data_IF_729545603432
#
_entry.id   IF_729545603432
#
_cell.length_a   1.000
_cell.length_b   1.000
_cell.length_c   1.000
_cell.angle_alpha   90.00
_cell.angle_beta   90.00
_cell.angle_gamma   90.00
#
_symmetry.space_group_name_H-M   'P 1'
#
loop_
_entity.id
_entity.type
_entity.pdbx_description
1 polymer ?
#
# COMPACT_ATOMS: atom_id res chain seq x y z
N UNK A 1 -13.48 0.26 1.14
CA UNK A 1 -12.79 -1.23 0.50
C UNK A 1 -11.34 -0.41 0.52
N UNK A 2 -10.71 -0.34 1.56
CA UNK A 2 -9.03 0.52 1.44
C UNK A 2 -8.46 -0.45 0.67
N UNK A 3 -7.85 0.56 -0.23
CA UNK A 3 -7.01 0.16 -1.60
C UNK A 3 -5.69 0.30 -1.27
N UNK A 4 -5.04 -1.13 -0.22
CA UNK A 4 -3.61 -0.95 0.39
C UNK A 4 -2.17 -0.47 -1.21
N UNK A 5 -1.50 0.62 -1.29
CA UNK A 5 -0.79 0.79 -2.03
C UNK A 5 0.63 0.28 -1.42
N UNK A 6 1.75 -0.30 -2.38
CA UNK A 6 3.03 -0.71 -1.58
C UNK A 6 4.33 -0.56 -2.46
N UNK A 7 5.04 -0.14 -1.90
CA UNK A 7 6.21 0.63 -2.43
C UNK A 7 7.40 -0.62 -2.00
N UNK A 8 7.87 -1.69 -3.10
CA UNK A 8 8.89 -2.21 -3.16
C UNK A 8 10.47 -1.51 -3.60
N UNK A 9 11.42 -2.23 -3.14
CA UNK A 9 12.81 -1.75 -3.73
C UNK A 9 13.46 -2.34 -4.61
N UNK A 10 15.03 -1.89 -5.28
CA UNK A 10 15.24 -2.05 -7.16
C UNK A 10 16.16 -3.64 -6.95
N UNK A 11 16.03 -4.82 -6.16
CA UNK A 11 16.30 -5.67 -6.37
C UNK A 11 15.99 -7.44 -5.88
N UNK A 12 16.22 -8.30 -6.13
CA UNK A 12 15.45 -9.47 -6.11
C UNK A 12 15.10 -9.78 -4.60
N UNK A 13 14.27 -10.01 -4.20
CA UNK A 13 13.99 -9.86 -2.48
C UNK A 13 13.96 -11.42 -2.12
N UNK A 14 15.00 -11.12 -1.20
CA UNK A 14 14.92 -12.56 -0.16
C UNK A 14 13.87 -12.18 0.39
N UNK A 15 12.92 -13.39 0.60
CA UNK A 15 11.46 -13.68 1.84
C UNK A 15 12.07 -13.51 2.92
N UNK A 16 13.33 -13.78 3.19
CA UNK A 16 13.29 -14.18 4.78
C UNK A 16 14.30 -13.08 5.18
N UNK A 17 14.29 -11.53 4.86
CA UNK A 17 14.77 -10.40 5.42
C UNK A 17 14.21 -8.98 5.05
N UNK A 18 12.97 -9.50 4.92
CA UNK A 18 11.73 -8.26 4.58
C UNK A 18 11.40 -7.93 5.97
N UNK A 19 12.14 -7.07 6.41
CA UNK A 19 11.51 -5.99 7.88
C UNK A 19 10.33 -4.79 7.32
N UNK A 20 9.51 -5.33 7.48
CA UNK A 20 7.70 -4.82 6.89
C UNK A 20 7.47 -3.94 8.28
N UNK A 21 7.93 -2.42 8.18
CA UNK A 21 7.46 -0.99 9.06
C UNK A 21 6.40 -0.71 8.49
N UNK A 22 4.98 -0.71 8.67
CA UNK A 22 3.88 -0.16 8.51
C UNK A 22 3.66 1.00 8.54
N UNK A 23 2.90 1.91 7.66
CA UNK A 23 2.39 3.07 8.40
C UNK A 23 0.92 3.75 8.41
N UNK A 24 0.45 3.81 8.97
CA UNK A 24 -1.05 4.38 9.62
C UNK A 24 -1.09 5.55 8.61
N UNK A 25 -1.49 5.80 7.26
CA UNK A 25 -1.68 7.53 7.13
C UNK A 25 -3.73 8.12 7.91
N UNK A 26 -3.99 8.79 8.83
CA UNK A 26 -4.24 9.44 9.14
C UNK A 26 -5.13 10.74 8.70
N UNK A 27 -6.35 10.83 8.65
CA UNK A 27 -7.30 11.13 6.92
C UNK A 27 -8.07 12.40 7.65
N UNK A 28 -7.50 13.65 8.58
CA UNK A 28 -7.78 14.73 8.39
C UNK A 28 -7.38 15.82 8.17
N UNK A 29 -6.03 15.56 8.11
CA UNK A 29 -4.78 16.40 7.30
C UNK A 29 -3.87 16.09 6.64
N UNK A 30 -4.18 16.80 5.65
CA UNK A 30 -3.52 16.04 4.17
C UNK A 30 -1.69 16.42 4.60
N UNK A 31 -1.52 17.39 4.92
CA UNK A 31 0.01 18.02 5.33
C UNK A 31 0.72 16.85 6.51
N UNK A 32 -0.10 16.17 7.44
CA UNK A 32 1.09 15.16 8.27
C UNK A 32 0.64 14.29 7.53
N UNK A 33 -0.17 13.66 6.80
CA UNK A 33 -0.33 12.46 6.28
C UNK A 33 1.47 12.43 5.03
N UNK A 34 1.35 13.84 4.11
CA UNK A 34 2.82 14.07 3.68
C UNK A 34 3.89 13.78 4.45
N UNK A 35 3.87 14.74 5.73
CA UNK A 35 5.13 14.70 6.22
C UNK A 35 5.74 13.23 7.06
N UNK A 36 4.59 12.27 7.79
CA UNK A 36 4.57 11.05 8.15
C UNK A 36 5.70 10.24 6.89
N UNK A 37 5.10 10.28 5.66
CA UNK A 37 5.72 9.76 4.32
C UNK A 37 7.05 10.02 4.15
N UNK A 38 7.41 11.78 4.28
CA UNK A 38 8.73 12.14 4.03
C UNK A 38 9.91 11.39 5.39
N UNK A 39 9.16 11.72 6.64
CA UNK A 39 10.29 10.77 7.62
C UNK A 39 10.81 9.49 7.53
N UNK A 40 9.32 8.87 6.76
CA UNK A 40 9.72 7.39 6.66
C UNK A 40 10.68 7.05 5.19
N UNK A 41 10.65 7.86 4.13
CA UNK A 41 11.22 7.81 3.41
C UNK A 41 12.53 7.95 3.63
N UNK A 42 13.11 9.10 4.64
CA UNK A 42 14.47 9.32 4.73
C UNK A 42 14.98 8.48 6.31
N UNK A 43 14.07 7.81 6.69
CA UNK A 43 14.71 6.56 7.79
C UNK A 43 14.34 5.48 7.29
N UNK A 44 13.99 5.11 6.07
CA UNK A 44 14.35 3.69 5.23
C UNK A 44 15.79 3.27 4.82
N UNK A 45 16.69 2.48 5.66
CA UNK A 45 17.57 2.24 5.22
C UNK A 45 17.61 1.69 3.62
N UNK A 46 18.81 2.26 2.87
CA UNK A 46 18.58 2.39 1.54
C UNK A 46 18.35 0.73 0.53
N UNK A 47 18.71 -0.35 1.87
CA UNK A 47 18.76 -1.31 1.03
C UNK A 47 18.13 -2.77 1.52
N UNK A 48 17.05 -2.56 2.26
CA UNK A 48 16.57 -3.83 2.46
C UNK A 48 14.36 -3.36 3.47
N UNK A 49 14.26 -2.01 3.52
CA UNK A 49 13.23 -1.49 3.81
C UNK A 49 12.11 -1.23 2.47
N UNK A 50 11.38 -2.40 2.69
CA UNK A 50 9.65 -2.16 1.74
C UNK A 50 8.82 -1.19 2.67
N UNK A 51 7.92 -0.43 1.88
CA UNK A 51 6.97 0.33 2.59
C UNK A 51 5.64 -0.02 2.44
N UNK A 52 4.72 -0.62 3.73
CA UNK A 52 3.41 -0.97 3.24
C UNK A 52 3.04 0.12 4.21
N UNK A 53 2.11 0.96 3.07
CA UNK A 53 1.33 1.94 4.12
C UNK A 53 -0.28 1.51 4.19
N UNK A 54 -0.91 1.94 4.73
CA UNK A 54 -2.44 2.15 5.09
C UNK A 54 -2.72 3.27 4.82
N UNK A 55 -3.85 3.28 3.82
CA UNK A 55 -4.70 4.39 3.46
C UNK A 55 -6.28 4.20 3.18
N UNK A 56 -7.03 4.42 3.55
CA UNK A 56 -8.34 4.56 2.92
C UNK A 56 -8.79 5.80 2.14
N UNK A 57 -9.33 5.38 1.18
CA UNK A 57 -9.65 6.24 -0.33
C UNK A 57 -11.08 6.65 0.01
N UNK A 58 -11.91 6.59 1.20
CA UNK A 58 -13.45 6.88 1.65
C UNK A 58 -13.34 8.80 1.75
N UNK A 59 -12.03 9.14 1.85
CA UNK A 59 -11.53 10.42 2.09
C UNK A 59 -11.14 10.91 1.22
N UNK A 60 -11.86 11.94 0.42
CA UNK A 60 -11.41 12.78 -0.86
C UNK A 60 -10.00 12.99 -0.58
N UNK A 61 -9.73 14.20 -0.08
CA UNK A 61 -8.12 14.07 0.67
C UNK A 61 -6.67 13.24 0.23
N UNK A 62 -7.26 11.80 0.56
CA UNK A 62 -6.35 11.04 0.46
C UNK A 62 -6.45 10.89 -1.06
N UNK A 63 -7.08 10.67 -1.34
CA UNK A 63 -7.38 10.29 -3.09
C UNK A 63 -6.49 11.16 -3.95
N UNK A 64 -7.13 12.44 -3.61
CA UNK A 64 -6.74 13.55 -4.62
C UNK A 64 -5.64 14.46 -4.21
N UNK A 65 -5.16 14.57 -3.14
CA UNK A 65 -4.10 14.88 -2.50
C UNK A 65 -2.83 14.28 -2.10
N UNK A 66 -2.73 13.41 -1.71
CA UNK A 66 -2.05 12.42 -0.66
C UNK A 66 -1.57 11.26 -1.16
N UNK A 67 -2.59 10.31 -2.14
CA UNK A 67 -2.00 9.79 -2.86
C UNK A 67 -1.26 10.12 -4.45
N UNK A 68 -1.45 11.06 -4.96
CA UNK A 68 -0.55 11.96 -5.86
C UNK A 68 0.88 12.22 -4.95
N UNK A 69 0.88 12.98 -4.47
CA UNK A 69 1.89 13.33 -3.57
C UNK A 69 2.74 12.23 -3.17
N UNK A 70 2.14 11.18 -2.41
CA UNK A 70 3.00 9.69 -2.47
C UNK A 70 3.45 9.04 -3.36
N UNK A 71 3.05 8.57 -4.53
CA UNK A 71 3.56 7.83 -5.60
C UNK A 71 4.47 9.04 -6.35
N UNK A 72 4.34 10.34 -6.36
CA UNK A 72 5.75 11.40 -6.80
C UNK A 72 6.86 11.24 -5.86
N UNK A 73 6.64 10.77 -4.80
CA UNK A 73 7.66 10.86 -3.91
C UNK A 73 8.57 9.45 -3.61
N UNK A 74 7.93 8.61 -3.42
CA UNK A 74 8.28 7.20 -3.77
C UNK A 74 8.73 6.87 -4.78
N UNK A 75 8.53 7.31 -6.15
CA UNK A 75 8.98 7.15 -7.44
C UNK A 75 10.43 7.80 -7.75
N UNK A 76 10.39 9.00 -7.13
CA UNK A 76 11.32 9.90 -7.12
C UNK A 76 12.63 9.38 -6.44
N UNK A 77 11.89 8.79 -4.98
CA UNK A 77 12.68 8.03 -4.25
C UNK A 77 13.49 6.61 -4.63
N UNK A 78 13.04 6.02 -5.92
CA UNK A 78 13.34 5.06 -6.59
C UNK A 78 12.93 3.78 -6.32
N UNK A 79 11.69 4.00 -5.43
CA UNK A 79 10.48 2.81 -5.27
C UNK A 79 9.60 2.52 -6.28
N UNK A 80 9.66 1.45 -6.56
CA UNK A 80 8.30 0.57 -7.70
C UNK A 80 7.52 0.37 -6.47
N UNK A 81 6.20 0.46 -6.75
CA UNK A 81 4.85 0.69 -6.90
C UNK A 81 4.31 -0.93 -6.90
N UNK A 82 4.01 -2.17 -6.25
CA UNK A 82 3.39 -2.68 -6.47
C UNK A 82 2.54 -3.39 -5.58
N UNK A 83 1.54 -4.59 -6.12
CA UNK A 83 0.70 -5.19 -5.16
C UNK A 83 1.47 -6.12 -3.79
N UNK A 84 0.08 -6.02 -2.97
CA UNK A 84 0.97 -6.78 -1.94
C UNK A 84 1.05 -8.45 -2.16
N UNK A 85 0.61 -8.80 -2.86
CA UNK A 85 1.04 -10.38 -3.19
C UNK A 85 2.76 -10.43 -3.81
N UNK A 86 2.71 -8.99 -4.68
CA UNK A 86 3.91 -9.16 -5.37
C UNK A 86 5.11 -8.85 -4.05
N UNK A 87 5.20 -8.02 -3.52
CA UNK A 87 5.69 -7.45 -2.37
C UNK A 87 5.99 -8.22 -1.57
N UNK A 88 5.41 -9.73 -1.59
CA UNK A 88 5.50 -10.92 -0.42
C UNK A 88 5.54 -11.99 -0.88
N UNK A 89 5.93 -11.72 -2.29
CA UNK A 89 5.92 -13.30 -3.27
C UNK A 89 4.93 -14.40 -3.09
N UNK A 90 3.81 -13.76 -2.93
CA UNK A 90 3.11 -14.67 -2.66
C UNK A 90 1.66 -14.45 -3.86
N UNK A 91 0.59 -15.80 -3.94
CA UNK A 91 -0.73 -15.63 -4.80
C UNK A 91 -1.65 -14.22 -4.25
N UNK A 92 -2.38 -13.64 -5.19
CA UNK A 92 -3.47 -12.90 -4.79
C UNK A 92 -4.03 -13.18 -3.65
N UNK A 93 -4.61 -12.77 -2.57
CA UNK A 93 -5.46 -13.10 -1.44
C UNK A 93 -6.98 -13.50 -1.88
N UNK A 94 -7.04 -12.58 -2.77
CA UNK A 94 -8.79 -12.73 -2.90
C UNK A 94 -8.75 -13.39 -4.26
N UNK A 95 -9.69 -14.89 -3.95
CA UNK A 95 -10.14 -15.66 -4.93
C UNK A 95 -11.49 -15.17 -5.49
N UNK A 96 -11.41 -14.93 -6.41
CA UNK A 96 -12.76 -14.24 -7.25
C UNK A 96 -13.19 -15.67 -7.74
N UNK A 97 -14.79 -15.94 -7.62
CA UNK A 97 -15.66 -16.93 -8.38
C UNK A 97 -16.89 -16.21 -9.00
N UNK A 98 -17.48 -17.57 -9.58
CA UNK A 98 -18.46 -17.36 -10.20
C UNK A 98 -19.38 -16.73 -9.44
N UNK A 99 -20.27 -15.96 -9.62
CA UNK A 99 -21.52 -15.41 -8.98
C UNK A 99 -22.57 -17.09 -8.25
N UNK A 100 -22.92 -17.43 -6.91
CA UNK A 100 -23.94 -18.63 -7.05
C UNK A 100 -25.09 -18.57 -7.58
N UNK A 101 -26.07 -19.56 -8.25
CA UNK A 101 -27.27 -19.62 -8.31
C UNK A 101 -28.02 -18.90 -7.57
N UNK A 102 -28.95 -18.13 -7.80
CA UNK A 102 -30.02 -17.19 -6.86
C UNK A 102 -30.78 -18.51 -6.66
N UNK A 103 -30.49 -18.75 -5.08
CA UNK A 103 -31.57 -20.16 -4.45
C UNK A 103 -32.15 -19.64 -3.23
N UNK A 104 -33.17 -20.54 -2.75
CA UNK A 104 -33.85 -19.81 -1.42
C UNK A 104 -33.02 -20.02 -0.35
N UNK A 105 -31.91 -20.02 -0.22
CA UNK A 105 -30.87 -19.49 0.70
C UNK A 105 -30.64 -18.01 0.19
N UNK A 106 -30.92 -17.33 -0.41
CA UNK A 106 -30.55 -15.91 -0.71
C UNK A 106 -31.26 -14.87 0.30
N UNK A 107 -31.45 -14.28 0.79
CA UNK A 107 -32.37 -13.62 1.87
C UNK A 107 -32.06 -12.36 1.44
N UNK A 108 -32.44 -11.21 1.06
CA UNK A 108 -32.27 -9.81 1.29
C UNK A 108 -32.34 -9.07 2.71
#
# INVERSE_FOLDING_TARGET
MGNTMIASLKLPLNVNKASSFGISIQEILPSESESALDSRISSAAPDHASILSLMHDVYQATAEQVLPYAIKKLQAAGYKLVTLSECVGMKPYLSVQAPSVRDSTWIC
#
